data_IF_777003063702
#
_entry.id   IF_777003063702
#
_cell.length_a   1.000
_cell.length_b   1.000
_cell.length_c   1.000
_cell.angle_alpha   90.00
_cell.angle_beta   90.00
_cell.angle_gamma   90.00
#
_symmetry.space_group_name_H-M   'P 1'
#
loop_
_entity.id
_entity.type
_entity.pdbx_description
1 polymer ?
#
# COMPACT_ATOMS: atom_id res chain seq x y z
N UNK A 1 -28.67 19.04 -25.66
CA UNK A 1 -27.92 19.24 -24.92
C UNK A 1 -26.58 18.45 -24.37
N UNK A 2 -25.62 18.72 -25.39
CA UNK A 2 -24.37 17.99 -25.09
C UNK A 2 -23.98 18.86 -24.07
N UNK A 3 -23.81 17.55 -22.65
CA UNK A 3 -22.72 18.09 -21.77
C UNK A 3 -21.46 17.52 -21.97
N UNK A 4 -20.74 18.41 -22.29
CA UNK A 4 -19.05 18.56 -22.79
C UNK A 4 -18.69 18.86 -20.86
N UNK A 5 -18.20 17.20 -21.03
CA UNK A 5 -17.51 16.93 -19.74
C UNK A 5 -16.29 16.80 -20.37
N UNK A 6 -14.95 16.89 -19.58
CA UNK A 6 -13.68 17.32 -19.42
C UNK A 6 -13.36 16.15 -18.19
N UNK A 7 -12.20 15.70 -19.05
CA UNK A 7 -11.02 14.79 -18.04
C UNK A 7 -10.70 15.67 -16.95
N UNK A 8 -11.05 14.98 -15.44
CA UNK A 8 -10.42 15.88 -13.99
C UNK A 8 -8.93 15.87 -14.20
N UNK A 9 -7.77 16.75 -14.30
CA UNK A 9 -6.61 16.94 -14.55
C UNK A 9 -5.77 16.58 -13.49
N UNK A 10 -4.69 15.58 -13.03
CA UNK A 10 -4.02 14.93 -12.14
C UNK A 10 -3.26 15.64 -11.70
N UNK A 11 -3.38 17.20 -11.46
CA UNK A 11 -2.77 18.35 -10.38
C UNK A 11 -4.30 18.33 -9.55
N UNK A 12 -5.71 18.27 -10.19
CA UNK A 12 -6.99 18.27 -9.12
C UNK A 12 -7.01 17.43 -8.42
N UNK A 13 -6.86 16.06 -9.21
CA UNK A 13 -6.82 15.07 -8.50
C UNK A 13 -6.17 14.96 -7.19
N UNK A 14 -4.79 15.27 -7.19
CA UNK A 14 -4.15 15.63 -5.68
C UNK A 14 -4.70 16.48 -5.05
N UNK A 15 -5.17 17.82 -5.83
CA UNK A 15 -5.65 18.80 -5.14
C UNK A 15 -6.70 18.10 -3.99
N UNK A 16 -7.73 17.48 -4.57
CA UNK A 16 -8.93 16.64 -3.72
C UNK A 16 -8.66 15.96 -2.74
N UNK A 17 -7.57 15.05 -3.10
CA UNK A 17 -7.27 14.20 -2.39
C UNK A 17 -6.16 14.75 -0.84
N UNK A 18 -5.19 15.85 -1.01
CA UNK A 18 -4.52 16.86 -0.35
C UNK A 18 -5.81 17.33 0.79
N UNK A 19 -7.13 17.90 0.20
CA UNK A 19 -7.79 18.84 0.79
C UNK A 19 -8.93 18.15 1.38
N UNK A 20 -9.73 17.13 1.38
CA UNK A 20 -10.82 16.12 1.02
C UNK A 20 -10.66 14.71 1.39
N UNK A 21 -9.09 13.84 1.24
CA UNK A 21 -8.71 12.61 1.43
C UNK A 21 -9.93 12.05 0.86
N UNK A 22 -10.56 12.46 -0.66
CA UNK A 22 -11.04 11.49 -1.69
C UNK A 22 -10.36 11.67 -2.96
N UNK A 23 -10.13 9.81 -3.02
CA UNK A 23 -9.32 9.34 -4.54
C UNK A 23 -10.24 9.58 -5.40
N UNK A 24 -9.85 10.52 -6.56
CA UNK A 24 -10.31 10.39 -7.94
C UNK A 24 -9.96 9.57 -8.78
N UNK A 25 -10.56 8.39 -9.37
CA UNK A 25 -9.88 7.64 -10.26
C UNK A 25 -8.96 7.95 -11.74
N UNK A 26 -8.07 8.04 -12.49
CA UNK A 26 -7.92 8.52 -13.39
C UNK A 26 -8.92 8.33 -14.34
N UNK A 27 -9.05 9.20 -15.45
CA UNK A 27 -10.32 9.06 -16.70
C UNK A 27 -11.50 10.09 -15.86
N UNK A 28 -11.67 9.78 -14.94
CA UNK A 28 -12.56 11.02 -13.74
C UNK A 28 -13.05 12.12 -14.58
N UNK A 29 -14.54 12.20 -15.23
CA UNK A 29 -14.74 13.49 -15.90
C UNK A 29 -15.91 14.43 -15.23
N UNK A 30 -15.51 15.71 -15.25
CA UNK A 30 -16.51 16.55 -14.55
C UNK A 30 -17.11 17.48 -15.23
N UNK A 31 -18.14 18.10 -15.66
CA UNK A 31 -19.26 19.12 -16.25
C UNK A 31 -18.17 20.37 -16.57
N UNK A 32 -18.00 20.88 -17.62
CA UNK A 32 -17.25 22.42 -17.97
C UNK A 32 -17.57 23.44 -16.76
N UNK A 33 -18.89 23.14 -16.44
CA UNK A 33 -19.38 24.60 -15.47
C UNK A 33 -18.83 24.53 -14.56
N UNK A 34 -17.82 23.70 -13.61
CA UNK A 34 -17.03 23.11 -12.75
C UNK A 34 -15.20 23.62 -12.63
N UNK A 35 -15.10 23.80 -14.33
CA UNK A 35 -13.67 24.55 -14.46
C UNK A 35 -13.88 25.68 -14.72
N UNK A 36 -12.58 26.34 -14.56
CA UNK A 36 -12.14 27.48 -14.68
C UNK A 36 -10.47 27.46 -15.24
N UNK A 37 -10.64 27.79 -16.37
CA UNK A 37 -9.19 27.64 -16.91
C UNK A 37 -8.70 26.06 -16.95
N UNK A 38 -9.47 25.13 -17.44
CA UNK A 38 -9.10 23.74 -17.41
C UNK A 38 -8.72 23.44 -16.13
N UNK A 39 -8.83 23.84 -14.84
CA UNK A 39 -9.02 23.29 -13.24
C UNK A 39 -10.49 23.47 -12.79
N UNK A 40 -10.42 22.92 -11.39
CA UNK A 40 -11.44 22.82 -10.87
C UNK A 40 -11.23 23.97 -10.06
N UNK A 41 -12.86 24.69 -10.12
CA UNK A 41 -13.11 25.98 -9.52
C UNK A 41 -13.12 25.47 -7.60
N UNK A 42 -13.03 26.27 -6.69
CA UNK A 42 -12.98 26.49 -5.81
C UNK A 42 -14.40 25.82 -5.17
N UNK A 43 -15.19 26.12 -5.41
CA UNK A 43 -16.72 25.38 -5.31
C UNK A 43 -16.59 24.53 -5.63
N UNK A 44 -16.43 24.08 -6.97
CA UNK A 44 -16.06 22.51 -7.40
C UNK A 44 -15.88 21.56 -6.39
N UNK A 45 -14.34 22.37 -5.73
CA UNK A 45 -13.49 20.98 -5.29
C UNK A 45 -14.65 21.03 -3.80
N UNK A 46 -15.22 21.75 -3.26
CA UNK A 46 -16.17 22.14 -1.82
C UNK A 46 -17.20 21.39 -2.22
N UNK A 47 -17.93 20.83 -3.34
CA UNK A 47 -19.14 20.17 -3.48
C UNK A 47 -18.57 18.55 -3.79
N UNK A 48 -17.13 18.49 -4.51
CA UNK A 48 -16.93 17.10 -4.16
C UNK A 48 -17.21 16.58 -2.77
N UNK A 49 -18.12 15.41 -2.74
CA UNK A 49 -18.18 14.63 -1.80
C UNK A 49 -18.16 12.94 -2.45
N UNK A 50 -17.61 12.13 -1.60
CA UNK A 50 -17.59 10.71 -1.52
C UNK A 50 -19.16 10.04 -2.13
N UNK A 51 -19.03 9.49 -3.32
CA UNK A 51 -20.75 8.22 -3.63
C UNK A 51 -20.57 7.63 -2.63
N UNK A 52 -21.67 6.66 -2.29
CA UNK A 52 -21.97 6.44 -1.15
C UNK A 52 -21.86 4.91 -1.27
N UNK A 53 -20.18 4.59 -1.34
CA UNK A 53 -20.10 3.05 -1.10
C UNK A 53 -18.48 3.36 -0.48
N UNK A 54 -18.89 3.37 0.41
CA UNK A 54 -17.67 2.98 1.56
C UNK A 54 -16.48 4.16 1.76
N UNK A 55 -16.76 5.82 1.75
CA UNK A 55 -16.06 6.71 2.42
C UNK A 55 -16.37 6.71 3.61
N UNK A 56 -14.66 6.24 4.37
CA UNK A 56 -15.07 6.20 5.50
C UNK A 56 -14.68 8.17 5.50
N UNK A 57 -14.71 8.69 6.32
CA UNK A 57 -14.21 10.30 5.94
C UNK A 57 -13.39 9.94 6.93
N UNK A 58 -12.35 10.74 6.59
CA UNK A 58 -11.37 11.25 7.97
C UNK A 58 -12.11 12.50 8.60
N UNK A 59 -12.20 12.46 9.27
CA UNK A 59 -12.62 13.75 10.49
C UNK A 59 -11.89 14.76 10.21
N UNK A 60 -12.20 15.87 10.22
CA UNK A 60 -11.32 17.20 10.19
C UNK A 60 -11.18 17.45 11.35
N UNK A 61 -10.69 16.77 12.87
CA UNK A 61 -10.01 17.51 13.97
C UNK A 61 -8.91 17.60 14.00
N UNK A 62 -8.06 18.37 14.05
CA UNK A 62 -6.22 18.79 13.60
C UNK A 62 -5.48 17.40 12.92
N UNK A 63 -5.31 18.22 11.84
CA UNK A 63 -4.28 17.23 10.57
C UNK A 63 -3.55 15.86 11.42
N UNK A 64 -4.83 14.57 11.44
CA UNK A 64 -4.27 13.10 12.02
C UNK A 64 -3.15 13.22 11.00
N UNK A 65 -2.11 13.49 11.86
CA UNK A 65 -0.28 12.21 11.18
C UNK A 65 -0.93 10.92 10.81
N UNK A 66 -0.27 10.09 10.06
CA UNK A 66 -0.42 8.90 10.01
C UNK A 66 0.43 8.32 10.73
N UNK A 67 0.39 8.14 12.08
CA UNK A 67 1.59 7.82 12.89
C UNK A 67 1.48 6.79 13.32
N UNK A 68 1.96 6.03 12.70
CA UNK A 68 2.38 4.79 12.84
C UNK A 68 3.66 4.29 13.85
N UNK A 69 4.26 5.13 14.40
CA UNK A 69 5.27 5.23 15.19
C UNK A 69 4.92 5.06 16.53
N UNK A 70 3.07 5.25 16.82
CA UNK A 70 2.44 5.48 18.10
C UNK A 70 0.96 4.35 17.56
N UNK A 71 1.23 3.15 18.32
CA UNK A 71 0.41 1.85 18.33
C UNK A 71 -1.21 2.44 18.24
N UNK A 72 -1.29 3.73 19.29
CA UNK A 72 -2.70 3.92 19.58
C UNK A 72 -3.21 4.97 18.80
N UNK A 73 -2.61 5.87 17.88
CA UNK A 73 -2.98 6.58 16.91
C UNK A 73 -3.69 6.18 15.54
N UNK A 74 -4.03 4.61 15.56
CA UNK A 74 -4.44 4.24 14.21
C UNK A 74 -5.24 2.77 14.75
N UNK A 75 -6.38 3.02 14.46
CA UNK A 75 -7.25 1.94 14.71
C UNK A 75 -7.10 0.22 13.53
N UNK A 76 -7.48 -0.77 13.63
CA UNK A 76 -7.25 -1.63 13.08
C UNK A 76 -7.47 -1.86 11.59
N UNK A 77 -8.66 -1.38 11.63
CA UNK A 77 -9.42 -0.94 10.05
C UNK A 77 -8.51 0.16 9.54
N UNK A 78 -7.81 0.73 10.05
CA UNK A 78 -6.97 1.84 9.55
C UNK A 78 -5.57 1.27 8.89
N UNK A 79 -4.95 0.75 9.74
CA UNK A 79 -3.84 -0.63 9.22
C UNK A 79 -4.33 -1.45 8.14
N UNK A 80 -5.04 -1.77 7.99
CA UNK A 80 -5.85 -2.96 7.02
C UNK A 80 -5.60 -2.02 5.69
N UNK A 81 -6.81 -0.47 5.80
CA UNK A 81 -7.13 0.21 4.40
C UNK A 81 -5.61 0.57 4.00
N UNK A 82 -4.43 0.76 4.98
CA UNK A 82 -3.35 1.73 4.69
C UNK A 82 -2.36 0.68 4.19
N UNK A 83 -2.15 -0.57 4.66
CA UNK A 83 -1.11 -1.27 4.34
C UNK A 83 -1.65 -2.78 4.09
N UNK A 84 -2.58 -3.04 4.22
CA UNK A 84 -3.14 -4.34 3.82
C UNK A 84 -2.96 -5.35 4.84
N UNK A 85 -2.56 -4.89 5.85
CA UNK A 85 -2.45 -5.63 7.28
C UNK A 85 -3.10 -5.24 8.24
N UNK A 86 -3.46 -6.26 8.80
CA UNK A 86 -3.99 -6.16 10.31
C UNK A 86 -2.86 -5.34 11.39
N UNK A 87 -3.01 -4.44 12.22
CA UNK A 87 -2.25 -4.49 13.44
C UNK A 87 -1.86 -5.83 13.73
N UNK A 88 -0.55 -6.68 14.93
CA UNK A 88 -0.51 -8.06 14.69
C UNK A 88 0.14 -8.26 13.78
N UNK A 89 0.11 -8.40 12.50
CA UNK A 89 0.64 -8.35 11.12
C UNK A 89 1.33 -7.65 11.18
N UNK A 90 1.15 -6.37 10.93
CA UNK A 90 1.72 -5.13 11.07
C UNK A 90 3.27 -5.36 11.95
N UNK A 91 2.99 -5.93 13.33
CA UNK A 91 3.89 -5.59 14.45
C UNK A 91 4.81 -6.43 14.26
N UNK A 92 4.21 -8.07 13.54
CA UNK A 92 5.28 -9.47 13.38
C UNK A 92 6.10 -9.16 12.43
N UNK A 93 5.80 -8.14 11.17
CA UNK A 93 6.38 -7.79 9.89
C UNK A 93 7.56 -6.53 10.73
N UNK A 94 7.08 -5.79 11.53
CA UNK A 94 8.28 -4.85 11.69
C UNK A 94 8.92 -5.16 12.75
N UNK A 95 8.85 -6.46 13.58
CA UNK A 95 9.84 -7.32 14.64
C UNK A 95 11.17 -7.64 13.85
N UNK A 96 10.66 -8.35 12.70
CA UNK A 96 12.16 -8.56 12.03
C UNK A 96 12.90 -7.47 11.10
N UNK A 97 12.82 -6.18 11.46
CA UNK A 97 13.27 -4.93 11.15
C UNK A 97 13.79 -4.31 12.47
N UNK A 98 13.50 -4.36 14.11
CA UNK A 98 14.18 -3.87 15.09
C UNK A 98 15.47 -4.46 15.13
N UNK A 99 16.00 -5.62 14.63
CA UNK A 99 17.02 -6.26 15.07
C UNK A 99 17.59 -5.73 13.55
N UNK A 100 17.21 -4.90 12.78
CA UNK A 100 18.26 -4.49 11.80
C UNK A 100 19.29 -2.93 12.21
N UNK A 101 20.13 -3.09 11.45
CA UNK A 101 21.06 -1.69 11.77
C UNK A 101 20.53 -0.25 11.28
N UNK A 102 18.78 -0.32 11.05
CA UNK A 102 18.23 0.76 10.70
C UNK A 102 17.90 1.46 12.10
N UNK A 103 18.13 3.03 11.90
CA UNK A 103 18.51 3.82 12.83
C UNK A 103 17.02 4.48 13.00
N UNK A 104 16.26 4.74 13.69
CA UNK A 104 15.47 5.95 13.68
C UNK A 104 15.33 7.15 13.14
N UNK A 105 15.56 7.88 12.64
CA UNK A 105 15.65 9.72 12.62
C UNK A 105 14.79 10.49 13.40
N UNK A 106 15.32 11.59 13.92
CA UNK A 106 14.40 12.40 13.92
C UNK A 106 13.02 12.57 13.39
N UNK A 107 12.81 12.51 12.01
CA UNK A 107 12.07 12.97 11.31
C UNK A 107 10.97 11.10 11.35
N UNK A 108 11.61 10.39 11.94
CA UNK A 108 10.77 8.93 11.21
C UNK A 108 11.41 7.88 12.04
N UNK A 109 9.99 7.28 12.60
CA UNK A 109 10.48 5.44 12.80
C UNK A 109 10.62 4.74 11.88
N UNK A 110 10.84 3.29 12.73
CA UNK A 110 11.50 2.07 11.36
C UNK A 110 9.49 1.98 11.51
N UNK A 111 8.81 2.11 12.08
CA UNK A 111 7.26 1.58 12.05
C UNK A 111 6.82 2.63 10.63
N UNK A 112 7.08 3.95 10.71
CA UNK A 112 6.65 4.77 10.12
C UNK A 112 7.41 4.27 8.57
N UNK A 113 8.86 4.08 8.67
CA UNK A 113 9.19 3.58 7.76
C UNK A 113 8.85 2.22 6.48
N UNK A 114 7.72 1.01 7.71
CA UNK A 114 7.78 0.33 6.50
C UNK A 114 5.98 0.50 6.24
N UNK A 115 5.41 1.64 7.39
CA UNK A 115 4.32 1.79 6.82
C UNK A 115 4.22 2.59 5.30
N UNK A 116 5.18 3.51 4.96
CA UNK A 116 5.70 4.41 3.92
C UNK A 116 5.16 3.06 2.67
N UNK A 117 6.37 2.18 2.61
CA UNK A 117 6.19 1.05 2.12
C UNK A 117 5.09 -0.07 1.53
N UNK A 118 4.57 -0.41 2.63
CA UNK A 118 3.16 -1.16 3.21
C UNK A 118 2.22 0.09 2.28
N UNK A 119 2.19 1.19 2.43
CA UNK A 119 1.11 2.12 1.32
C UNK A 119 1.60 2.10 -0.42
N UNK A 120 2.99 2.20 -0.03
CA UNK A 120 3.34 2.21 -1.49
C UNK A 120 2.61 1.27 -2.58
N UNK A 121 3.12 0.10 -1.81
CA UNK A 121 2.91 -1.74 -2.81
C UNK A 121 1.14 -1.60 -3.25
N UNK A 122 -0.36 -1.24 -2.32
CA UNK A 122 -1.31 -2.13 -2.61
C UNK A 122 -2.17 -0.21 -3.32
N UNK A 123 -1.46 1.05 -2.60
CA UNK A 123 -1.95 2.23 -3.15
C UNK A 123 -1.84 2.64 -4.52
N UNK A 124 -0.42 2.39 -4.82
CA UNK A 124 0.26 2.79 -5.83
C UNK A 124 0.78 4.49 -5.68
N UNK A 125 0.70 4.95 -4.52
CA UNK A 125 0.56 6.70 -4.28
C UNK A 125 2.12 6.87 -4.75
N UNK A 126 2.26 8.31 -5.02
CA UNK A 126 3.25 9.24 -5.62
C UNK A 126 4.40 9.08 -4.23
N UNK A 127 5.14 9.58 -5.02
CA UNK A 127 6.22 9.80 -3.33
C UNK A 127 6.00 11.10 -2.86
N UNK A 128 5.70 12.26 -3.46
CA UNK A 128 4.87 13.53 -3.45
C UNK A 128 3.68 13.29 -2.41
N UNK A 129 2.62 12.64 -2.41
CA UNK A 129 1.69 12.31 -2.16
C UNK A 129 1.86 11.48 -0.69
N UNK A 130 2.93 10.75 -0.79
CA UNK A 130 3.54 9.88 0.22
C UNK A 130 4.48 10.92 1.55
N UNK A 131 4.90 11.60 1.08
CA UNK A 131 5.63 12.94 1.81
C UNK A 131 4.57 13.22 2.74
N UNK A 132 3.71 14.22 2.21
CA UNK A 132 2.47 14.94 2.45
C UNK A 132 1.94 13.91 3.50
N UNK A 133 1.41 12.89 3.55
CA UNK A 133 0.62 12.29 3.98
C UNK A 133 1.48 11.86 5.44
N UNK A 134 2.56 11.54 5.45
CA UNK A 134 3.76 11.02 6.73
C UNK A 134 4.57 12.46 6.97
N UNK A 135 3.69 13.73 6.68
CA UNK A 135 4.71 14.91 6.91
C UNK A 135 6.33 14.54 6.67
N UNK A 136 6.61 13.77 6.15
CA UNK A 136 8.19 14.21 5.24
C UNK A 136 8.49 15.09 4.41
N UNK A 137 9.87 15.83 4.87
CA UNK A 137 9.90 17.11 4.20
C UNK A 137 10.09 16.96 2.64
N UNK A 138 10.37 16.24 2.12
CA UNK A 138 10.42 15.85 0.65
C UNK A 138 10.39 14.64 -0.06
N UNK A 139 10.24 14.16 -1.15
CA UNK A 139 10.01 12.98 -1.85
C UNK A 139 11.67 11.88 -1.59
N UNK A 140 12.32 12.91 -1.75
CA UNK A 140 14.03 12.38 -1.61
C UNK A 140 13.99 11.42 -0.36
N UNK A 141 13.71 11.94 0.56
CA UNK A 141 12.93 11.12 1.94
C UNK A 141 12.38 9.75 2.01
N UNK A 142 11.71 9.99 1.10
CA UNK A 142 10.54 8.70 1.04
C UNK A 142 11.74 7.80 0.38
N UNK A 143 11.80 8.80 -0.39
CA UNK A 143 12.57 7.63 -1.44
C UNK A 143 13.83 6.63 -0.80
N UNK A 144 14.72 7.03 0.16
CA UNK A 144 15.08 7.12 0.85
C UNK A 144 15.02 5.76 1.71
N UNK A 145 13.70 6.39 2.48
CA UNK A 145 12.92 5.56 3.56
C UNK A 145 12.31 4.18 2.85
N UNK A 146 11.81 4.45 1.79
CA UNK A 146 12.19 2.63 1.36
C UNK A 146 12.99 1.92 0.75
N UNK A 147 13.73 2.58 0.15
CA UNK A 147 15.37 1.93 -0.06
C UNK A 147 15.54 1.15 0.97
N UNK A 148 16.18 1.74 2.23
CA UNK A 148 15.86 1.48 3.52
C UNK A 148 15.56 0.30 3.92
N UNK A 149 14.22 0.14 3.95
CA UNK A 149 13.15 -0.99 4.48
C UNK A 149 13.05 -2.24 3.76
N UNK A 150 12.98 -1.34 2.32
CA UNK A 150 13.14 -2.67 1.11
C UNK A 150 14.24 -3.51 1.49
N UNK A 151 15.69 -2.87 1.42
CA UNK A 151 16.69 -3.49 1.78
C UNK A 151 17.12 -4.77 2.97
N UNK A 152 16.41 -3.86 4.23
CA UNK A 152 16.39 -4.76 5.12
C UNK A 152 15.71 -5.97 5.28
N UNK A 153 14.38 -5.97 4.55
CA UNK A 153 13.37 -7.01 4.75
C UNK A 153 14.14 -7.85 3.82
N UNK A 154 14.97 -7.51 2.42
CA UNK A 154 15.42 -8.98 1.87
C UNK A 154 16.16 -9.62 2.26
N UNK A 155 17.13 -8.85 3.36
CA UNK A 155 18.13 -8.96 4.37
C UNK A 155 17.76 -10.27 5.55
N UNK A 156 16.60 -9.92 5.99
CA UNK A 156 15.72 -9.98 6.97
C UNK A 156 14.96 -10.79 7.61
N UNK A 157 13.92 -10.35 6.69
CA UNK A 157 12.44 -11.47 6.65
C UNK A 157 12.73 -12.35 5.16
N UNK A 158 13.09 -11.79 4.14
CA UNK A 158 13.19 -12.53 2.45
C UNK A 158 13.74 -13.93 3.01
N UNK A 159 14.87 -14.24 3.19
CA UNK A 159 15.95 -15.57 3.40
C UNK A 159 14.66 -16.48 4.39
N UNK A 160 14.56 -16.22 5.48
CA UNK A 160 13.43 -16.57 6.41
C UNK A 160 12.21 -17.25 6.40
N UNK A 161 11.61 -16.55 5.73
CA UNK A 161 9.73 -16.30 5.27
C UNK A 161 9.45 -16.78 3.99
N UNK A 162 10.39 -16.54 3.04
CA UNK A 162 9.94 -16.52 1.56
C UNK A 162 11.47 -17.04 0.72
N UNK A 163 11.10 -17.78 -0.44
CA UNK A 163 11.94 -18.33 -1.73
C UNK A 163 12.19 -20.17 -0.82
N UNK A 164 12.94 -20.49 -1.26
CA UNK A 164 13.02 -22.21 -1.08
C UNK A 164 13.77 -22.10 0.22
N UNK A 165 14.35 -21.54 0.40
CA UNK A 165 15.78 -21.86 1.52
C UNK A 165 15.62 -21.47 2.84
N UNK A 166 13.75 -21.30 3.19
CA UNK A 166 13.07 -21.59 4.80
C UNK A 166 11.93 -22.52 4.94
N UNK A 167 12.08 -23.13 3.17
CA UNK A 167 11.20 -24.39 3.45
C UNK A 167 11.53 -25.55 3.07
N UNK A 168 11.66 -26.87 3.40
CA UNK A 168 11.96 -28.09 3.11
C UNK A 168 11.00 -28.85 2.24
N UNK A 169 11.48 -29.40 1.06
CA UNK A 169 10.31 -30.51 0.11
C UNK A 169 9.71 -31.45 1.04
N UNK A 170 9.50 -31.69 2.26
CA UNK A 170 9.16 -32.05 2.94
C UNK A 170 8.19 -31.71 3.73
N UNK A 171 8.07 -30.69 4.17
CA UNK A 171 7.11 -29.35 4.28
C UNK A 171 6.37 -29.01 3.45
N UNK A 172 7.09 -28.86 2.43
CA UNK A 172 5.67 -28.81 1.37
C UNK A 172 4.51 -29.68 1.02
N UNK A 173 5.13 -30.93 0.62
CA UNK A 173 4.07 -32.48 0.88
C UNK A 173 3.45 -32.10 1.92
N UNK A 174 3.99 -31.95 2.51
CA UNK A 174 2.92 -32.51 3.92
C UNK A 174 2.02 -31.14 4.30
N UNK A 175 2.59 -30.27 4.45
CA UNK A 175 1.93 -28.80 4.68
C UNK A 175 1.34 -28.35 3.92
N UNK A 176 1.81 -28.05 2.61
CA UNK A 176 1.68 -26.95 1.46
C UNK A 176 1.11 -27.80 0.12
N UNK A 177 0.68 -29.34 0.35
CA UNK A 177 0.15 -29.77 -0.89
C UNK A 177 -1.12 -30.55 -0.24
N UNK A 178 -2.39 -30.27 -1.13
CA UNK A 178 -3.73 -30.54 -0.75
C UNK A 178 -3.93 -31.95 -1.29
N UNK A 179 -4.68 -32.97 -0.67
CA UNK A 179 -5.42 -33.94 -0.77
C UNK A 179 -5.67 -33.69 -2.32
N UNK A 180 -6.50 -32.73 -3.16
CA UNK A 180 -7.25 -33.12 -4.24
C UNK A 180 -5.84 -32.53 -5.25
N UNK A 181 -5.02 -31.53 -5.21
CA UNK A 181 -3.63 -31.39 -5.51
C UNK A 181 -2.78 -33.04 -6.11
N UNK A 182 -3.05 -33.33 -5.00
CA UNK A 182 -1.88 -34.61 -5.40
C UNK A 182 -2.87 -36.01 -6.37
N UNK A 183 -4.34 -36.04 -6.04
CA UNK A 183 -5.12 -36.92 -6.94
C UNK A 183 -4.81 -36.20 -8.11
N UNK A 184 -4.79 -35.43 -8.57
CA UNK A 184 -4.98 -34.63 -10.02
C UNK A 184 -3.85 -34.65 -10.80
N UNK A 185 -2.63 -34.78 -9.50
CA UNK A 185 -1.13 -34.15 -10.59
C UNK A 185 -0.05 -35.19 -10.53
N UNK A 186 -0.99 -36.34 -9.60
CA UNK A 186 0.31 -37.28 -9.20
C UNK A 186 -0.40 -38.48 -8.96
N UNK A 187 -1.42 -39.14 -9.10
CA UNK A 187 -1.94 -40.35 -8.76
C UNK A 187 -2.60 -40.96 -7.24
N UNK A 188 -2.41 -40.04 -7.03
CA UNK A 188 -2.02 -40.24 -5.23
C UNK A 188 -1.31 -39.80 -4.47
N UNK A 189 -0.51 -40.33 -5.55
CA UNK A 189 1.36 -40.69 -4.73
C UNK A 189 1.58 -39.66 -3.88
N UNK A 190 2.29 -39.83 -2.14
CA UNK A 190 2.71 -39.19 -1.18
C UNK A 190 3.68 -38.76 -0.96
N UNK A 191 4.24 -38.61 -1.98
CA UNK A 191 5.68 -38.33 -1.85
C UNK A 191 6.45 -37.16 -2.98
N UNK A 192 4.94 -36.37 -3.52
CA UNK A 192 5.71 -35.60 -4.43
C UNK A 192 5.65 -34.46 -4.38
N UNK A 193 6.40 -33.17 -4.95
CA UNK A 193 5.69 -31.97 -4.31
C UNK A 193 5.51 -30.99 -5.56
N UNK A 194 4.26 -30.55 -5.29
CA UNK A 194 3.54 -29.66 -6.44
C UNK A 194 3.79 -28.40 -6.27
N UNK A 195 4.13 -27.61 -7.21
CA UNK A 195 5.29 -26.34 -7.74
C UNK A 195 3.70 -25.70 -8.66
N UNK A 196 3.26 -24.95 -8.06
CA UNK A 196 2.42 -23.73 -9.21
C UNK A 196 2.92 -22.75 -9.33
N UNK A 197 3.69 -22.44 -10.07
CA UNK A 197 4.75 -20.81 -10.99
C UNK A 197 3.74 -20.33 -11.63
N UNK A 198 3.46 -18.89 -11.09
CA UNK A 198 2.97 -18.40 -11.57
C UNK A 198 3.53 -17.22 -12.43
N UNK A 199 3.22 -17.29 -13.66
CA UNK A 199 4.06 -16.80 -14.94
C UNK A 199 3.63 -14.90 -15.09
N UNK A 200 3.08 -13.98 -13.98
CA UNK A 200 2.56 -13.17 -14.13
C UNK A 200 3.90 -11.81 -14.65
N UNK A 201 4.79 -12.18 -14.29
CA UNK A 201 6.76 -11.67 -14.40
C UNK A 201 7.33 -12.20 -15.17
N UNK A 202 6.91 -13.31 -15.85
CA UNK A 202 8.33 -13.97 -16.80
C UNK A 202 8.47 -12.86 -18.13
N UNK A 203 10.01 -12.99 -18.05
CA UNK A 203 10.08 -11.54 -19.42
C UNK A 203 10.65 -13.28 -20.16
N UNK A 204 9.38 -12.99 -21.24
CA UNK A 204 9.79 -13.79 -22.33
C UNK A 204 10.38 -12.89 -23.32
N UNK A 205 11.56 -13.47 -23.96
CA UNK A 205 12.37 -13.14 -25.00
C UNK A 205 11.85 -13.02 -26.04
#
# INVERSE_FOLDING_TARGET
>A
MERNSRTVSAEDRDLIFLKKYILIPEGARCCSQHLDDDRLTKNAIDKVAPFSIQSKRFSSSEQKRFDFGNPLSLSDDEYQILTSLTKVQFEDLASYLFDSNIRNSSNRSIRTALAILLCKLPLGLSLNILAVLFQLPDKKTVSRSLKTVRTALMTRFVPSNLGFNHITRQEIIDQHTSTMARRLMCDAESNTAIVVIDGTYLYIQ
#
